data_IF_202956573323
#
_entry.id   IF_202956573323
#
_cell.length_a   1.000
_cell.length_b   1.000
_cell.length_c   1.000
_cell.angle_alpha   90.00
_cell.angle_beta   90.00
_cell.angle_gamma   90.00
#
_symmetry.space_group_name_H-M   'P 1'
#
loop_
_entity.id
_entity.type
_entity.pdbx_description
1 polymer ?
#
# COMPACT_ATOMS: atom_id res chain seq x y z
N UNK A 1 11.32 12.46 32.43
CA UNK A 1 11.32 11.41 31.68
C UNK A 1 12.85 10.60 31.69
N UNK A 2 11.75 9.20 31.39
CA UNK A 2 13.33 7.76 31.55
C UNK A 2 14.20 8.53 30.55
N UNK A 3 15.42 7.90 31.35
CA UNK A 3 16.74 8.13 30.44
C UNK A 3 17.02 7.36 29.39
N UNK A 4 17.41 7.25 28.30
CA UNK A 4 18.32 6.01 27.09
C UNK A 4 18.56 4.96 27.86
N UNK A 5 19.41 5.02 29.07
CA UNK A 5 19.96 3.49 29.60
C UNK A 5 18.86 3.56 30.46
N UNK A 6 17.82 3.86 30.96
CA UNK A 6 16.68 3.30 31.44
C UNK A 6 16.26 2.49 30.44
N UNK A 7 15.56 3.07 29.03
CA UNK A 7 14.82 2.37 28.06
C UNK A 7 15.68 1.15 27.10
N UNK A 8 17.24 1.52 28.02
CA UNK A 8 17.40 0.51 27.07
C UNK A 8 17.92 -1.00 28.22
N UNK A 9 17.68 -0.56 29.41
CA UNK A 9 18.04 -1.46 30.69
C UNK A 9 16.60 -2.75 30.53
N UNK A 10 15.56 -1.36 30.73
CA UNK A 10 14.39 -2.30 30.78
C UNK A 10 14.51 -3.12 29.04
N UNK A 11 14.18 -2.50 28.51
CA UNK A 11 14.00 -2.95 27.35
C UNK A 11 15.03 -4.53 26.95
N UNK A 12 16.10 -4.38 27.75
CA UNK A 12 17.08 -5.80 27.61
C UNK A 12 16.76 -6.52 28.25
N UNK A 13 15.98 -6.47 29.85
CA UNK A 13 15.56 -7.36 31.09
C UNK A 13 14.09 -7.48 30.23
N UNK A 14 13.07 -7.03 29.60
CA UNK A 14 12.07 -7.45 28.86
C UNK A 14 12.73 -8.68 27.43
N UNK A 15 13.66 -8.45 27.50
CA UNK A 15 14.29 -9.44 25.97
C UNK A 15 15.07 -10.86 26.70
N UNK A 16 16.06 -10.55 28.04
CA UNK A 16 16.42 -11.45 28.71
C UNK A 16 15.12 -12.23 29.23
N UNK A 17 14.15 -11.63 29.65
CA UNK A 17 12.49 -12.74 30.07
C UNK A 17 11.77 -12.95 28.68
N UNK A 18 12.37 -13.19 27.71
CA UNK A 18 11.99 -13.77 26.69
C UNK A 18 10.50 -12.99 25.90
N UNK A 19 9.99 -11.78 26.55
CA UNK A 19 9.13 -10.61 26.48
C UNK A 19 9.12 -9.83 25.17
N UNK A 20 9.50 -10.31 24.08
CA UNK A 20 10.41 -9.89 22.83
C UNK A 20 8.54 -8.80 22.56
N UNK A 21 7.49 -9.04 22.41
CA UNK A 21 6.60 -7.85 22.04
C UNK A 21 7.02 -6.83 23.05
N UNK A 22 6.74 -7.32 24.44
CA UNK A 22 7.15 -5.94 26.06
C UNK A 22 8.24 -4.94 25.49
N UNK A 23 9.38 -5.93 25.17
CA UNK A 23 10.95 -5.21 24.67
C UNK A 23 10.36 -4.33 23.58
N UNK A 24 9.44 -4.86 22.52
CA UNK A 24 9.33 -3.42 20.85
C UNK A 24 8.56 -2.61 21.48
N UNK A 25 7.59 -2.94 22.69
CA UNK A 25 6.95 -1.78 22.53
C UNK A 25 7.53 -1.13 23.34
N UNK A 26 8.77 -1.21 24.38
CA UNK A 26 9.63 -0.30 25.36
C UNK A 26 10.67 0.66 24.21
N UNK A 27 10.96 -0.17 23.29
CA UNK A 27 11.91 0.42 22.59
C UNK A 27 11.42 0.87 21.12
N UNK A 28 10.15 1.17 20.93
CA UNK A 28 9.36 1.89 20.43
C UNK A 28 9.11 3.27 20.91
N UNK A 29 9.17 2.96 21.89
CA UNK A 29 8.80 4.39 23.25
C UNK A 29 10.28 5.09 23.46
N UNK A 30 11.40 4.34 23.08
CA UNK A 30 12.68 4.66 23.35
C UNK A 30 12.70 5.86 22.08
N UNK A 31 12.48 5.14 20.95
CA UNK A 31 12.35 5.41 19.42
C UNK A 31 11.55 7.13 19.47
N UNK A 32 10.53 6.83 20.60
CA UNK A 32 9.51 8.37 19.99
C UNK A 32 10.18 9.54 20.67
N UNK A 33 11.84 9.08 21.73
CA UNK A 33 12.55 10.40 22.81
C UNK A 33 13.80 10.28 21.95
N UNK A 34 14.46 9.43 21.32
CA UNK A 34 15.63 9.50 20.99
C UNK A 34 15.98 8.40 19.38
N UNK A 35 14.92 9.28 18.85
CA UNK A 35 14.80 8.58 17.66
C UNK A 35 16.09 8.20 16.70
N UNK A 36 17.43 9.35 17.20
CA UNK A 36 18.48 9.24 16.34
C UNK A 36 19.50 8.48 16.63
N UNK A 37 19.34 7.19 17.73
CA UNK A 37 20.24 6.51 17.99
C UNK A 37 20.02 5.16 17.86
N UNK A 38 21.20 4.82 16.67
CA UNK A 38 21.12 3.27 16.19
C UNK A 38 21.44 2.24 16.89
N UNK A 39 21.52 2.42 18.48
CA UNK A 39 21.33 1.19 19.25
C UNK A 39 19.94 0.76 19.11
N UNK A 40 19.11 1.55 19.75
CA UNK A 40 17.70 1.07 19.41
C UNK A 40 16.66 0.65 18.50
N UNK A 41 16.98 0.95 16.99
CA UNK A 41 16.67 0.25 16.09
C UNK A 41 17.84 -1.05 16.58
N UNK A 42 18.13 -1.13 16.41
CA UNK A 42 19.00 -2.31 16.70
C UNK A 42 18.48 -3.47 17.52
N UNK A 43 18.33 -2.86 18.27
CA UNK A 43 17.60 -3.64 19.92
C UNK A 43 16.32 -4.30 19.54
N UNK A 44 15.62 -3.48 18.72
CA UNK A 44 14.00 -3.78 18.29
C UNK A 44 14.10 -4.55 17.08
N UNK A 45 14.78 -4.42 16.26
CA UNK A 45 15.12 -5.23 14.95
C UNK A 45 15.53 -6.77 15.97
N UNK A 46 16.16 -7.01 16.74
CA UNK A 46 16.58 -8.19 17.18
C UNK A 46 15.33 -8.46 17.82
N UNK A 47 14.51 -7.78 18.78
CA UNK A 47 13.31 -8.42 18.98
C UNK A 47 12.22 -8.98 17.75
N UNK A 48 11.95 -8.35 16.58
CA UNK A 48 11.75 -8.45 15.61
C UNK A 48 12.21 -10.03 14.83
N UNK A 49 13.33 -10.20 14.67
CA UNK A 49 13.92 -11.61 14.52
C UNK A 49 13.37 -12.48 15.47
N UNK A 50 13.08 -12.59 16.66
CA UNK A 50 12.57 -13.66 17.72
C UNK A 50 11.16 -14.03 17.61
N UNK A 51 10.46 -12.66 17.02
CA UNK A 51 9.06 -13.09 16.58
C UNK A 51 8.51 -13.25 15.51
N UNK A 52 9.82 -13.74 14.51
CA UNK A 52 9.82 -13.76 13.21
C UNK A 52 8.97 -13.08 12.33
N UNK A 53 8.96 -11.70 12.95
CA UNK A 53 8.04 -10.47 12.18
C UNK A 53 9.71 -10.37 11.07
N UNK A 54 10.07 -10.84 9.87
CA UNK A 54 10.97 -10.37 9.10
C UNK A 54 10.84 -9.23 8.71
N UNK A 55 9.61 -8.81 8.15
CA UNK A 55 9.43 -7.23 7.58
C UNK A 55 9.76 -6.15 8.67
N UNK A 56 9.34 -6.34 9.47
CA UNK A 56 9.71 -5.07 10.52
C UNK A 56 10.95 -5.30 11.06
N UNK A 57 11.79 -6.44 11.33
CA UNK A 57 13.27 -6.16 11.38
C UNK A 57 13.86 -5.90 10.58
N UNK A 58 13.46 -5.99 8.99
CA UNK A 58 14.30 -5.56 8.33
C UNK A 58 13.80 -3.74 8.19
N UNK A 59 13.04 -3.35 8.42
CA UNK A 59 12.32 -1.76 8.38
C UNK A 59 13.24 -1.21 9.37
N UNK A 60 13.59 -2.03 10.57
CA UNK A 60 14.46 -1.18 11.87
C UNK A 60 15.76 -1.82 11.61
N UNK A 61 16.14 -2.76 10.90
CA UNK A 61 17.87 -2.18 11.01
C UNK A 61 18.10 -1.18 9.61
N UNK A 62 17.17 -1.22 8.38
CA UNK A 62 17.39 -0.03 7.45
C UNK A 62 17.58 1.47 8.52
N UNK A 63 16.46 1.33 8.91
CA UNK A 63 16.21 2.77 9.86
C UNK A 63 17.61 2.96 10.64
N UNK A 64 17.90 2.22 11.25
CA UNK A 64 19.00 2.18 12.12
C UNK A 64 20.74 2.51 11.37
N UNK A 65 20.29 1.73 10.37
CA UNK A 65 21.93 2.00 9.66
C UNK A 65 21.37 3.70 8.87
N UNK A 66 20.48 4.59 8.58
CA UNK A 66 20.26 5.96 8.41
C UNK A 66 20.67 6.72 9.40
N UNK A 67 20.75 5.95 10.87
CA UNK A 67 21.24 7.08 11.72
C UNK A 67 23.06 7.33 12.24
N UNK A 68 23.20 6.68 11.11
CA UNK A 68 25.05 6.76 11.27
C UNK A 68 25.41 6.16 12.32
N UNK A 69 25.23 5.16 12.78
CA UNK A 69 25.87 3.71 13.42
C UNK A 69 27.41 3.81 13.55
N UNK A 70 28.01 3.49 14.79
CA UNK A 70 29.24 2.95 15.22
C UNK A 70 29.74 1.95 14.47
N UNK A 71 31.15 1.66 13.94
CA UNK A 71 31.17 0.40 12.57
C UNK A 71 30.97 -0.83 13.74
N UNK A 72 30.43 -1.01 15.28
CA UNK A 72 30.26 -2.04 16.16
C UNK A 72 28.74 -1.89 15.64
N UNK A 73 27.89 -1.01 15.75
CA UNK A 73 26.64 -1.28 15.52
C UNK A 73 26.17 -1.61 14.38
N UNK A 74 26.86 -0.71 13.07
CA UNK A 74 26.53 -0.85 11.71
C UNK A 74 26.68 -2.63 11.29
N UNK A 75 27.55 -3.12 12.03
CA UNK A 75 28.29 -4.70 12.07
C UNK A 75 26.46 -5.36 12.42
N UNK A 76 26.38 -5.14 13.75
CA UNK A 76 24.70 -5.67 14.31
C UNK A 76 23.96 -5.45 13.54
N UNK A 77 23.33 -3.75 12.79
CA UNK A 77 22.26 -3.91 11.86
C UNK A 77 22.08 -4.66 10.17
N UNK A 78 23.50 -4.56 10.25
CA UNK A 78 23.56 -5.36 8.49
C UNK A 78 23.54 -6.83 8.70
N UNK A 79 23.34 -7.57 9.92
CA UNK A 79 24.04 -8.91 9.99
C UNK A 79 22.43 -9.36 10.03
N UNK A 80 21.44 -8.43 10.92
CA UNK A 80 20.16 -8.43 10.91
C UNK A 80 19.30 -7.87 10.13
N UNK A 81 20.12 -7.56 9.31
CA UNK A 81 19.53 -6.97 8.32
C UNK A 81 19.26 -8.65 6.86
N UNK A 82 20.83 -8.59 6.96
CA UNK A 82 20.71 -9.98 6.07
C UNK A 82 20.38 -11.08 6.43
N UNK A 83 19.87 -11.80 7.86
CA UNK A 83 18.99 -12.60 8.28
C UNK A 83 17.34 -12.36 7.85
N UNK A 84 17.21 -10.66 7.76
CA UNK A 84 15.45 -10.67 7.49
C UNK A 84 15.49 -10.54 6.11
N UNK A 85 16.30 -10.19 5.26
CA UNK A 85 16.37 -9.91 4.09
C UNK A 85 16.00 -11.53 3.56
N UNK A 86 17.33 -12.96 4.12
CA UNK A 86 16.95 -14.65 3.83
C UNK A 86 15.89 -14.75 3.78
N UNK A 87 15.06 -14.38 5.38
CA UNK A 87 14.10 -14.86 5.15
C UNK A 87 12.48 -14.18 4.52
N UNK A 88 12.58 -13.30 3.82
CA UNK A 88 12.11 -12.42 2.86
C UNK A 88 12.33 -12.96 1.61
N UNK A 89 12.76 -14.02 1.47
CA UNK A 89 13.67 -14.77 -0.22
C UNK A 89 13.87 -13.22 -0.97
N UNK A 90 14.92 -12.50 -0.38
CA UNK A 90 15.53 -11.33 -0.66
C UNK A 90 17.09 -11.36 -1.11
N UNK A 91 17.38 -12.57 -1.51
CA UNK A 91 18.41 -13.08 -1.37
C UNK A 91 19.64 -12.35 -1.82
N UNK A 92 19.55 -11.16 -2.86
CA UNK A 92 20.55 -10.75 -3.46
C UNK A 92 20.95 -9.24 -2.28
N UNK A 93 20.06 -9.19 -1.98
CA UNK A 93 19.91 -8.43 -0.76
C UNK A 93 20.82 -8.22 0.42
N UNK A 94 20.27 -10.36 0.83
CA UNK A 94 20.81 -10.70 2.15
C UNK A 94 22.49 -10.76 1.86
N UNK A 95 22.78 -11.09 0.70
CA UNK A 95 24.36 -11.84 0.30
C UNK A 95 24.90 -10.12 0.56
N UNK A 96 24.41 -9.05 0.10
CA UNK A 96 24.97 -7.82 0.10
C UNK A 96 25.68 -7.36 1.62
N UNK A 97 24.15 -7.45 2.16
CA UNK A 97 24.59 -7.40 3.53
C UNK A 97 25.62 -8.18 4.43
N UNK A 98 25.60 -9.52 4.20
CA UNK A 98 26.52 -10.19 4.58
C UNK A 98 28.19 -9.99 4.36
N UNK A 99 28.11 -9.55 2.96
CA UNK A 99 29.36 -9.47 2.46
C UNK A 99 29.63 -8.04 3.17
N UNK A 100 29.35 -6.97 3.01
CA UNK A 100 28.90 -5.71 3.67
C UNK A 100 29.67 -5.91 5.05
N UNK A 101 29.20 -6.53 5.75
CA UNK A 101 29.66 -7.20 7.40
C UNK A 101 30.99 -7.71 7.43
N UNK A 102 31.60 -8.71 6.18
CA UNK A 102 32.33 -9.24 6.39
C UNK A 102 33.40 -8.03 5.52
N UNK A 103 33.48 -7.50 4.82
CA UNK A 103 34.26 -5.78 4.92
C UNK A 103 34.69 -5.46 6.11
N UNK A 104 33.44 -5.62 7.27
CA UNK A 104 33.79 -4.65 8.19
C UNK A 104 34.29 -5.48 9.25
N UNK A 105 34.30 -6.62 9.65
CA UNK A 105 34.60 -7.93 10.42
C UNK A 105 34.83 -9.02 9.71
N UNK A 106 36.02 -9.02 9.21
CA UNK A 106 36.53 -10.31 8.30
C UNK A 106 36.47 -11.46 9.31
N UNK A 107 36.62 -11.50 10.57
CA UNK A 107 36.24 -13.19 11.36
C UNK A 107 34.87 -13.01 12.29
N UNK A 108 33.89 -12.76 11.41
CA UNK A 108 32.42 -12.77 11.77
C UNK A 108 32.44 -14.12 11.00
N UNK A 109 32.54 -15.13 11.79
CA UNK A 109 32.31 -16.44 11.30
C UNK A 109 30.76 -16.76 11.02
N UNK A 110 29.69 -15.75 11.85
CA UNK A 110 28.49 -15.97 11.81
C UNK A 110 28.06 -15.75 9.98
N UNK A 111 28.36 -14.61 9.54
CA UNK A 111 28.48 -13.96 8.44
C UNK A 111 28.68 -14.81 7.43
N UNK A 112 30.09 -15.56 7.76
CA UNK A 112 30.15 -16.31 6.53
C UNK A 112 29.40 -17.58 6.54
N UNK A 113 29.02 -18.25 7.41
CA UNK A 113 28.22 -19.69 7.47
C UNK A 113 27.28 -18.96 6.99
N UNK A 114 26.51 -17.96 7.14
CA UNK A 114 25.30 -17.47 6.39
C UNK A 114 25.25 -17.11 4.84
N UNK A 115 26.53 -16.50 4.15
CA UNK A 115 26.52 -15.97 3.07
C UNK A 115 26.96 -17.34 2.21
N UNK A 116 28.00 -18.29 3.10
CA UNK A 116 28.38 -19.32 2.32
C UNK A 116 26.39 -20.48 2.30
N UNK A 117 25.56 -20.51 3.25
CA UNK A 117 24.19 -21.05 2.90
C UNK A 117 23.81 -20.40 1.50
N UNK A 118 23.57 -19.30 1.42
CA UNK A 118 22.77 -18.49 0.36
C UNK A 118 24.18 -18.85 -0.70
N UNK A 119 25.04 -19.07 -0.90
CA UNK A 119 25.82 -19.57 -2.35
C UNK A 119 25.48 -20.70 -2.27
N UNK A 120 25.17 -21.91 -1.48
CA UNK A 120 25.17 -23.23 -1.69
C UNK A 120 23.73 -23.71 -2.06
N UNK A 121 23.00 -22.93 -2.01
CA UNK A 121 21.58 -23.03 -2.16
C UNK A 121 21.61 -22.59 -3.79
N UNK A 122 21.07 -24.24 -4.82
CA UNK A 122 21.19 -23.86 -6.16
C UNK A 122 20.12 -23.18 -6.18
N UNK A 123 19.69 -22.51 -7.50
CA UNK A 123 19.05 -21.48 -7.53
C UNK A 123 17.86 -22.88 -8.61
N UNK A 124 17.54 -23.39 -7.48
CA UNK A 124 16.31 -24.30 -8.18
C UNK A 124 15.29 -24.59 -7.01
N UNK A 125 15.20 -22.91 -6.74
CA UNK A 125 13.54 -22.76 -6.29
C UNK A 125 13.21 -21.54 -7.72
N UNK A 126 13.05 -22.43 -8.60
CA UNK A 126 11.75 -22.24 -10.05
C UNK A 126 10.42 -22.25 -8.96
N UNK A 127 9.94 -21.33 -9.57
CA UNK A 127 8.34 -21.59 -9.08
C UNK A 127 8.11 -22.58 -8.89
N UNK A 128 7.27 -23.21 -7.81
CA UNK A 128 6.22 -24.19 -7.69
C UNK A 128 5.19 -23.75 -8.74
N UNK A 129 5.83 -24.05 -10.38
CA UNK A 129 4.81 -23.76 -11.34
C UNK A 129 3.99 -25.15 -11.23
N UNK A 130 2.84 -24.81 -10.41
CA UNK A 130 1.85 -26.19 -10.38
C UNK A 130 1.66 -26.88 -11.67
N UNK A 131 2.19 -27.45 -11.66
CA UNK A 131 1.67 -28.69 -12.66
C UNK A 131 0.56 -28.03 -13.59
N UNK A 132 0.48 -27.20 -14.65
CA UNK A 132 -0.61 -27.54 -15.94
C UNK A 132 -0.97 -28.54 -16.25
N UNK A 133 -2.54 -28.97 -14.81
CA UNK A 133 -3.01 -30.56 -15.18
C UNK A 133 -3.90 -29.81 -16.36
N UNK A 134 -3.65 -30.58 -17.70
CA UNK A 134 -4.23 -30.58 -18.98
C UNK A 134 -5.84 -31.39 -18.80
N UNK A 135 -6.31 -30.11 -18.24
CA UNK A 135 -7.72 -30.65 -18.16
C UNK A 135 -8.54 -30.59 -19.24
N UNK A 136 -9.16 -32.06 -19.76
CA UNK A 136 -9.40 -32.21 -21.17
C UNK A 136 -10.79 -31.49 -21.17
N UNK A 137 -10.58 -30.21 -22.44
CA UNK A 137 -11.89 -29.84 -22.62
C UNK A 137 -12.85 -30.51 -23.58
N UNK A 138 -14.09 -31.11 -22.67
CA UNK A 138 -15.08 -31.82 -23.65
C UNK A 138 -16.02 -30.32 -24.03
N UNK A 139 -16.09 -30.55 -25.35
CA UNK A 139 -17.25 -29.33 -25.66
C UNK A 139 -18.38 -29.84 -25.24
N UNK A 140 -19.67 -29.02 -24.54
CA UNK A 140 -20.63 -29.50 -24.36
C UNK A 140 -21.70 -28.14 -25.09
N UNK A 141 -22.56 -28.74 -25.78
CA UNK A 141 -23.16 -28.14 -26.26
C UNK A 141 -24.29 -27.36 -25.17
N UNK A 142 -24.93 -27.59 -23.87
CA UNK A 142 -25.63 -27.06 -22.94
C UNK A 142 -24.80 -27.49 -21.80
N UNK A 143 -24.85 -26.29 -20.66
CA UNK A 143 -24.27 -26.24 -19.24
C UNK A 143 -24.78 -27.78 -18.29
N UNK A 144 -23.75 -28.68 -18.04
CA UNK A 144 -24.36 -29.82 -17.47
C UNK A 144 -25.35 -29.45 -15.91
N UNK A 145 -26.09 -29.98 -15.81
CA UNK A 145 -26.52 -29.73 -14.33
C UNK A 145 -26.42 -29.28 -13.76
N UNK A 146 -24.64 -30.08 -13.05
CA UNK A 146 -24.19 -29.55 -11.76
C UNK A 146 -23.32 -28.08 -12.39
N UNK A 147 -23.26 -27.68 -13.30
CA UNK A 147 -22.92 -26.22 -13.12
C UNK A 147 -23.91 -25.27 -13.58
N UNK A 148 -25.06 -25.42 -13.42
CA UNK A 148 -25.87 -24.52 -13.43
C UNK A 148 -25.89 -23.57 -11.83
N UNK A 149 -26.07 -23.89 -11.47
CA UNK A 149 -25.73 -22.84 -10.25
C UNK A 149 -25.05 -22.22 -10.71
N UNK A 150 -23.78 -21.79 -10.88
CA UNK A 150 -22.79 -20.67 -11.64
C UNK A 150 -23.33 -19.53 -12.34
N UNK A 151 -24.13 -20.21 -13.20
CA UNK A 151 -25.04 -19.66 -14.35
C UNK A 151 -25.89 -18.15 -13.87
N UNK A 152 -26.52 -18.86 -12.58
CA UNK A 152 -27.66 -18.47 -12.05
C UNK A 152 -27.19 -18.08 -10.43
N UNK A 153 -26.44 -16.94 -10.25
CA UNK A 153 -26.33 -16.34 -8.76
C UNK A 153 -28.13 -16.37 -8.32
N UNK A 154 -29.00 -17.28 -8.10
CA UNK A 154 -30.06 -17.27 -7.10
C UNK A 154 -29.44 -16.21 -6.14
N UNK A 155 -29.83 -14.93 -5.65
CA UNK A 155 -29.14 -14.41 -4.44
C UNK A 155 -29.14 -14.88 -3.22
N UNK A 156 -28.57 -15.93 -2.86
CA UNK A 156 -27.63 -15.88 -1.21
C UNK A 156 -27.33 -15.00 -1.03
N UNK A 157 -27.85 -14.15 -0.22
CA UNK A 157 -27.49 -13.16 0.98
C UNK A 157 -26.12 -13.28 1.34
N UNK A 158 -25.18 -11.72 0.37
CA UNK A 158 -24.05 -11.19 0.86
C UNK A 158 -24.15 -12.00 2.41
N UNK A 159 -23.17 -12.64 2.93
CA UNK A 159 -22.55 -12.69 3.70
C UNK A 159 -21.11 -12.04 3.37
N UNK A 160 -21.45 -10.91 4.61
CA UNK A 160 -20.23 -10.24 4.42
C UNK A 160 -19.01 -10.42 4.67
N UNK A 161 -17.90 -10.71 4.24
CA UNK A 161 -16.53 -10.66 4.02
C UNK A 161 -16.13 -10.17 5.48
N UNK A 162 -15.89 -10.67 6.52
CA UNK A 162 -15.67 -10.39 7.92
C UNK A 162 -14.30 -9.20 7.63
N UNK A 163 -14.37 -8.09 8.21
CA UNK A 163 -13.41 -6.92 7.48
C UNK A 163 -12.41 -7.63 8.36
N UNK A 164 -11.42 -7.20 8.64
CA UNK A 164 -9.92 -7.80 9.46
C UNK A 164 -10.15 -6.75 10.79
N UNK A 165 -10.27 -5.41 10.25
CA UNK A 165 -10.46 -4.61 11.38
C UNK A 165 -11.39 -3.41 11.47
N UNK A 166 -12.95 -3.88 11.70
CA UNK A 166 -14.15 -2.91 11.66
C UNK A 166 -14.24 -1.69 12.16
N UNK A 167 -13.38 -1.52 13.22
CA UNK A 167 -13.06 0.06 13.85
C UNK A 167 -12.55 0.94 12.86
N UNK A 168 -11.71 0.84 11.77
CA UNK A 168 -10.71 2.02 10.94
C UNK A 168 -12.00 2.57 9.96
N UNK A 169 -13.49 1.72 9.90
CA UNK A 169 -14.04 1.80 8.58
C UNK A 169 -15.00 2.55 9.16
N UNK A 170 -15.34 2.66 10.39
CA UNK A 170 -16.27 3.68 11.13
C UNK A 170 -15.96 4.75 11.50
N UNK A 171 -14.40 4.91 11.64
CA UNK A 171 -13.94 6.02 12.39
C UNK A 171 -13.72 7.03 10.82
N UNK A 172 -13.28 6.53 10.05
CA UNK A 172 -13.29 7.21 8.33
C UNK A 172 -14.84 7.82 8.09
N UNK A 173 -16.04 6.96 8.36
CA UNK A 173 -17.33 7.21 7.53
C UNK A 173 -17.84 8.40 8.51
N UNK A 174 -17.32 8.35 10.18
CA UNK A 174 -17.42 9.68 10.75
C UNK A 174 -16.87 10.83 10.46
N UNK A 175 -15.68 10.96 10.31
CA UNK A 175 -14.61 12.11 9.58
C UNK A 175 -15.23 12.71 8.36
N UNK A 176 -15.79 11.94 7.63
CA UNK A 176 -15.91 12.18 6.13
C UNK A 176 -17.74 13.01 5.88
N UNK A 177 -18.36 12.09 6.85
CA UNK A 177 -20.25 12.54 6.69
C UNK A 177 -20.44 12.99 7.61
N UNK A 178 -20.28 13.96 8.50
CA UNK A 178 -20.74 14.42 9.36
C UNK A 178 -22.46 14.08 9.99
N UNK A 179 -23.10 13.76 10.78
CA UNK A 179 -24.62 13.64 10.68
C UNK A 179 -25.69 14.81 10.01
N UNK A 180 -26.43 14.08 9.39
CA UNK A 180 -27.57 14.38 8.76
C UNK A 180 -28.04 15.59 9.94
N UNK A 181 -27.82 16.74 10.00
CA UNK A 181 -28.81 17.76 10.86
C UNK A 181 -29.52 18.84 9.85
N UNK A 182 -30.41 18.04 10.41
CA UNK A 182 -31.90 18.93 10.29
C UNK A 182 -31.84 20.49 10.52
N UNK A 183 -31.64 21.53 9.33
CA UNK A 183 -32.39 22.76 9.62
C UNK A 183 -32.37 23.38 10.72
N UNK A 184 -31.21 24.32 11.02
CA UNK A 184 -31.59 25.79 11.51
C UNK A 184 -30.31 26.81 11.21
N UNK A 185 -30.56 27.54 10.41
CA UNK A 185 -29.43 28.81 10.50
C UNK A 185 -29.87 29.56 11.79
N UNK A 186 -28.47 29.93 12.91
CA UNK A 186 -28.11 31.26 13.36
C UNK A 186 -26.79 31.44 13.89
N UNK A 187 -26.20 32.70 13.82
CA UNK A 187 -25.26 33.60 13.75
C UNK A 187 -24.34 32.55 14.71
N UNK A 188 -22.88 33.73 13.77
CA UNK A 188 -21.55 33.44 14.01
C UNK A 188 -21.48 34.42 15.63
N UNK A 189 -20.46 33.87 16.32
CA UNK A 189 -19.58 34.54 17.40
C UNK A 189 -18.21 34.11 17.31
N UNK A 190 -16.82 35.16 16.88
CA UNK A 190 -15.39 34.97 17.26
C UNK A 190 -14.87 34.75 18.00
N UNK A 191 -13.74 34.11 18.35
CA UNK A 191 -12.48 34.11 19.24
C UNK A 191 -12.23 33.15 20.10
N UNK A 192 -11.10 32.29 20.18
CA UNK A 192 -9.69 33.17 19.86
C UNK A 192 -8.59 31.69 19.71
N UNK A 193 -7.66 31.77 18.91
CA UNK A 193 -6.19 31.01 18.14
C UNK A 193 -5.94 30.11 19.50
N UNK A 194 -5.29 28.79 18.96
CA UNK A 194 -4.40 28.24 19.53
C UNK A 194 -3.71 27.40 18.20
N UNK A 195 -2.31 27.83 17.84
CA UNK A 195 -1.78 27.60 16.56
C UNK A 195 -1.23 26.29 15.99
N UNK A 196 -1.06 25.98 15.14
CA UNK A 196 0.03 24.74 14.30
C UNK A 196 -0.08 22.79 14.96
N UNK A 197 -0.87 22.54 14.43
CA UNK A 197 -0.60 21.03 13.44
C UNK A 197 -1.58 21.06 12.13
N UNK A 198 -0.72 22.01 10.80
CA UNK A 198 -1.34 21.80 9.61
C UNK A 198 -0.15 20.74 9.53
N UNK A 199 -0.94 19.26 9.49
CA UNK A 199 -0.37 18.09 8.57
C UNK A 199 -0.95 18.12 7.22
N UNK A 200 -0.69 18.67 6.13
CA UNK A 200 -1.25 19.27 4.98
C UNK A 200 -1.97 17.54 4.43
N UNK A 201 -3.12 17.70 4.68
CA UNK A 201 -4.47 16.86 4.48
C UNK A 201 -4.32 16.26 2.95
N UNK A 202 -3.33 15.63 2.39
CA UNK A 202 -3.21 15.39 1.15
C UNK A 202 -3.73 13.47 1.37
N UNK A 203 -4.59 13.12 0.35
CA UNK A 203 -4.91 11.76 0.50
C UNK A 203 -4.22 10.68 0.54
N UNK A 204 -3.83 9.73 1.45
CA UNK A 204 -3.02 9.14 1.15
C UNK A 204 -3.31 7.54 0.01
N UNK A 205 -2.04 7.23 -0.71
CA UNK A 205 -2.89 6.31 -1.87
C UNK A 205 -3.23 4.93 -0.25
N UNK A 206 -3.19 4.56 0.51
CA UNK A 206 -3.82 3.53 1.18
C UNK A 206 -5.20 3.94 1.86
N UNK A 207 -5.34 5.60 2.04
CA UNK A 207 -6.89 6.06 2.17
C UNK A 207 -7.43 5.42 0.55
N UNK A 208 -6.72 5.77 -0.70
CA UNK A 208 -7.70 5.98 -1.39
C UNK A 208 -8.12 4.54 -1.92
N UNK A 209 -7.28 3.43 -1.28
CA UNK A 209 -7.76 1.70 -1.80
C UNK A 209 -8.41 1.46 -0.84
N UNK A 210 -8.63 2.53 0.52
CA UNK A 210 -10.32 1.90 1.48
C UNK A 210 -11.40 2.48 0.99
N UNK A 211 -11.52 3.49 0.04
CA UNK A 211 -12.65 3.98 -0.88
C UNK A 211 -12.83 3.46 -1.31
N UNK A 212 -12.26 2.43 -2.36
CA UNK A 212 -12.67 1.24 -3.07
C UNK A 212 -13.45 0.31 -2.35
N UNK A 213 -13.06 -0.05 -1.11
CA UNK A 213 -13.60 -1.64 -0.12
C UNK A 213 -15.33 -0.80 0.28
N UNK A 214 -15.01 0.26 0.33
CA UNK A 214 -16.74 0.77 0.65
C UNK A 214 -17.88 0.10 0.19
N UNK A 215 -19.08 -0.13 0.99
CA UNK A 215 -20.19 -0.89 0.19
C UNK A 215 -20.73 -0.07 -0.55
N UNK A 216 -21.46 -0.41 -1.86
CA UNK A 216 -22.22 -0.30 -2.92
C UNK A 216 -23.13 1.31 -2.29
N UNK A 217 -23.57 0.88 -1.71
CA UNK A 217 -24.44 2.53 -0.97
C UNK A 217 -23.83 3.44 -0.80
N UNK A 218 -22.52 3.42 -0.54
CA UNK A 218 -21.53 4.76 -0.15
C UNK A 218 -21.33 4.97 -1.30
N UNK A 219 -20.72 4.38 -2.18
CA UNK A 219 -19.79 4.21 -3.70
C UNK A 219 -19.88 5.20 -4.37
N UNK A 220 -21.16 5.95 -4.11
CA UNK A 220 -21.31 7.54 -4.82
C UNK A 220 -20.33 8.28 -4.69
N UNK A 221 -20.41 8.86 -3.37
CA UNK A 221 -19.91 9.52 -2.56
C UNK A 221 -17.78 9.31 -2.53
N UNK A 222 -18.00 7.84 -2.55
CA UNK A 222 -16.15 7.79 -2.98
C UNK A 222 -16.06 7.87 -4.57
N UNK A 223 -16.43 7.92 -5.45
CA UNK A 223 -16.61 8.46 -7.06
C UNK A 223 -16.48 10.08 -7.13
N UNK A 224 -17.53 10.56 -6.40
CA UNK A 224 -17.62 12.14 -6.38
C UNK A 224 -16.02 12.36 -5.97
N UNK A 225 -15.47 11.87 -4.79
CA UNK A 225 -14.40 12.25 -4.16
C UNK A 225 -13.15 12.43 -5.18
N UNK A 226 -12.89 10.94 -5.43
CA UNK A 226 -11.90 10.60 -6.90
C UNK A 226 -12.06 11.07 -8.14
N UNK A 227 -12.49 11.47 -8.35
CA UNK A 227 -12.99 12.10 -10.14
C UNK A 227 -12.46 13.42 -9.53
N UNK A 228 -13.01 14.29 -8.26
CA UNK A 228 -13.06 15.80 -7.39
C UNK A 228 -11.74 15.74 -7.07
N UNK A 229 -10.66 15.03 -7.31
CA UNK A 229 -9.37 15.14 -6.67
C UNK A 229 -8.20 16.36 -7.06
N UNK A 230 -7.58 17.42 -6.36
CA UNK A 230 -7.10 18.56 -7.14
C UNK A 230 -5.70 17.79 -8.02
N UNK A 231 -5.06 18.28 -9.07
CA UNK A 231 -4.50 17.73 -10.12
C UNK A 231 -3.21 17.70 -9.22
N UNK A 232 -3.00 18.40 -7.98
CA UNK A 232 -1.85 19.25 -7.40
C UNK A 232 -1.40 17.82 -6.27
N UNK A 233 -2.63 17.26 -6.21
CA UNK A 233 -2.80 16.08 -4.95
C UNK A 233 -2.93 14.43 -5.93
N UNK A 234 -2.81 14.66 -7.31
CA UNK A 234 -2.31 13.41 -7.86
C UNK A 234 -0.96 13.42 -8.53
N UNK A 235 -0.46 14.54 -8.62
CA UNK A 235 1.10 14.88 -9.18
C UNK A 235 1.81 14.37 -7.41
N UNK A 236 1.14 14.71 -6.68
CA UNK A 236 1.87 14.46 -5.33
C UNK A 236 1.89 13.17 -5.11
N UNK A 237 0.72 12.22 -5.48
CA UNK A 237 0.90 10.51 -5.07
C UNK A 237 1.64 10.38 -5.91
N UNK A 238 1.80 10.01 -7.51
CA UNK A 238 2.00 9.65 -8.33
C UNK A 238 3.66 9.82 -9.07
N UNK A 239 4.27 10.94 -8.61
CA UNK A 239 5.42 11.96 -8.97
C UNK A 239 6.08 10.54 -8.60
N UNK A 240 6.44 9.76 -7.70
CA UNK A 240 7.52 9.10 -7.10
C UNK A 240 7.13 7.65 -7.38
N UNK A 241 6.14 7.26 -7.19
CA UNK A 241 5.51 5.36 -7.13
C UNK A 241 5.49 5.09 -8.52
N UNK A 242 4.68 6.25 -9.22
CA UNK A 242 3.77 6.31 -10.83
C UNK A 242 2.50 5.32 -10.03
N UNK A 243 1.91 5.54 -11.96
CA UNK A 243 0.19 5.02 -11.42
C UNK A 243 0.13 3.62 -11.06
N UNK A 244 -1.05 3.24 -9.93
CA UNK A 244 -1.37 2.33 -9.58
C UNK A 244 -2.17 2.09 -10.43
N UNK A 245 -2.46 0.43 -10.40
CA UNK A 245 -3.47 0.12 -11.29
C UNK A 245 -4.85 0.10 -10.67
N UNK A 246 -4.89 -0.42 -9.18
CA UNK A 246 -5.85 -0.54 -8.72
C UNK A 246 -6.41 0.60 -8.37
N UNK A 247 -6.00 1.67 -8.02
CA UNK A 247 -6.55 3.59 -8.15
C UNK A 247 -7.21 3.79 -9.76
N UNK A 248 -6.06 3.04 -10.55
CA UNK A 248 -6.34 3.66 -12.09
C UNK A 248 -7.71 3.21 -12.40
N UNK A 249 -7.86 1.49 -12.41
CA UNK A 249 -9.34 1.19 -12.59
C UNK A 249 -10.42 1.75 -11.82
N UNK A 250 -10.37 2.27 -10.64
CA UNK A 250 -11.45 2.78 -9.43
C UNK A 250 -11.69 4.06 -9.88
N UNK A 251 -10.88 5.11 -11.05
CA UNK A 251 -10.74 6.24 -11.41
C UNK A 251 -11.27 6.37 -12.43
N UNK A 252 -11.18 5.07 -13.59
CA UNK A 252 -12.19 4.80 -14.77
C UNK A 252 -13.80 4.57 -14.24
N UNK A 253 -13.87 3.59 -13.15
CA UNK A 253 -14.66 3.33 -12.85
C UNK A 253 -15.97 4.62 -12.61
N UNK A 254 -14.90 5.36 -11.58
CA UNK A 254 -15.83 6.50 -11.02
C UNK A 254 -15.64 7.69 -11.59
N UNK A 255 -15.21 7.61 -12.77
CA UNK A 255 -15.10 8.88 -13.82
C UNK A 255 -16.77 8.29 -15.04
N UNK A 256 -16.89 6.95 -15.33
CA UNK A 256 -17.46 6.59 -16.12
C UNK A 256 -18.87 6.67 -15.72
N UNK A 257 -18.95 6.37 -14.20
CA UNK A 257 -20.05 6.80 -13.55
C UNK A 257 -20.62 8.54 -13.27
N UNK A 258 -19.81 9.17 -13.21
CA UNK A 258 -20.02 10.39 -12.95
C UNK A 258 -20.48 11.13 -13.91
N UNK A 259 -19.74 10.71 -15.28
CA UNK A 259 -20.18 11.41 -16.50
C UNK A 259 -21.32 10.86 -16.85
N UNK A 260 -22.11 9.62 -16.67
CA UNK A 260 -23.62 9.05 -17.01
C UNK A 260 -24.52 9.70 -16.16
N UNK A 261 -23.86 9.91 -15.06
CA UNK A 261 -25.04 10.89 -13.68
C UNK A 261 -24.98 12.34 -14.28
N UNK A 262 -24.36 13.46 -14.44
CA UNK A 262 -24.22 14.43 -14.72
C UNK A 262 -24.38 15.07 -15.90
N UNK A 263 -23.79 13.88 -17.29
CA UNK A 263 -23.63 14.29 -18.94
C UNK A 263 -23.47 16.08 -18.71
N UNK A 264 -22.47 16.52 -18.33
CA UNK A 264 -22.12 17.47 -18.29
C UNK A 264 -20.60 17.66 -18.94
N UNK A 265 -20.53 18.52 -20.04
CA UNK A 265 -19.21 18.55 -20.86
C UNK A 265 -18.09 18.95 -19.92
N UNK A 266 -18.20 19.82 -18.87
CA UNK A 266 -17.16 20.38 -18.10
C UNK A 266 -16.44 19.37 -16.90
N UNK A 267 -17.52 18.77 -16.65
CA UNK A 267 -16.57 17.50 -15.95
C UNK A 267 -15.96 16.51 -16.49
N UNK A 268 -16.88 16.21 -17.53
CA UNK A 268 -15.68 15.59 -19.00
C UNK A 268 -14.80 16.10 -19.48
N UNK A 269 -14.54 17.17 -19.10
CA UNK A 269 -13.28 17.70 -19.30
C UNK A 269 -11.98 17.92 -18.67
N UNK A 270 -12.53 18.05 -16.84
CA UNK A 270 -11.69 17.82 -16.20
C UNK A 270 -11.57 16.21 -15.90
N UNK A 271 -12.14 15.44 -16.20
CA UNK A 271 -11.67 14.83 -16.23
C UNK A 271 -10.51 13.94 -17.01
N UNK A 272 -10.96 14.34 -18.39
CA UNK A 272 -9.83 14.06 -19.66
C UNK A 272 -7.95 14.51 -18.84
N UNK A 273 -8.99 16.03 -18.79
CA UNK A 273 -7.60 16.49 -18.14
C UNK A 273 -6.55 15.99 -17.16
N UNK A 274 -7.31 15.06 -16.43
CA UNK A 274 -6.83 14.08 -14.98
C UNK A 274 -6.07 13.01 -15.95
N UNK A 275 -6.78 12.40 -16.85
CA UNK A 275 -6.23 10.69 -17.27
C UNK A 275 -4.76 11.72 -18.29
N UNK A 276 -4.69 13.09 -19.00
CA UNK A 276 -3.96 13.30 -19.70
C UNK A 276 -2.57 13.45 -18.52
N UNK A 277 -2.99 14.36 -17.55
CA UNK A 277 -1.80 14.61 -16.24
C UNK A 277 -1.19 12.88 -16.11
N UNK A 278 -2.06 11.89 -15.83
CA UNK A 278 -1.55 10.75 -15.04
C UNK A 278 -0.86 9.86 -16.55
N UNK A 279 -1.10 10.43 -17.58
CA UNK A 279 -0.56 9.61 -18.62
C UNK A 279 1.18 10.21 -18.88
N UNK A 280 1.84 11.02 -17.93
CA UNK A 280 2.76 11.59 -17.84
C UNK A 280 3.45 11.26 -16.71
N UNK A 281 3.58 10.02 -15.98
CA UNK A 281 4.01 9.87 -15.02
C UNK A 281 3.97 7.93 -15.39
N UNK A 282 5.50 7.73 -14.06
CA UNK A 282 5.80 6.39 -14.45
C UNK A 282 5.18 5.43 -14.30
N UNK A 283 5.11 4.33 -15.02
CA UNK A 283 3.91 2.93 -14.82
C UNK A 283 2.85 3.00 -15.90
N UNK A 284 3.00 4.30 -15.91
CA UNK A 284 1.15 4.78 -17.10
C UNK A 284 0.65 3.76 -18.32
N UNK A 285 1.99 3.54 -19.04
CA UNK A 285 1.57 3.09 -20.36
C UNK A 285 1.76 1.06 -19.77
N UNK A 286 2.63 0.55 -18.72
CA UNK A 286 2.10 -0.75 -18.07
C UNK A 286 0.96 -0.67 -17.32
N UNK A 287 0.29 0.33 -16.68
CA UNK A 287 -0.91 0.42 -16.11
C UNK A 287 -2.10 0.31 -17.21
N UNK A 288 -1.57 1.20 -18.04
CA UNK A 288 -3.18 1.27 -19.13
C UNK A 288 -3.39 -0.13 -20.47
N UNK A 289 -1.66 -0.87 -20.00
CA UNK A 289 -2.13 -2.31 -20.47
C UNK A 289 -2.32 -3.46 -19.82
N UNK A 290 -2.24 -3.35 -19.16
CA UNK A 290 -2.82 -4.47 -17.55
C UNK A 290 -4.68 -4.06 -17.50
N UNK A 291 -4.58 -2.76 -17.35
CA UNK A 291 -6.51 -1.95 -16.62
C UNK A 291 -7.29 -3.14 -17.90
N UNK A 292 -8.30 -3.68 -17.49
CA UNK A 292 -9.88 -4.26 -17.68
C UNK A 292 -10.07 -3.47 -19.16
N UNK A 293 -9.63 -3.99 -20.32
CA UNK A 293 -10.06 -3.66 -21.81
C UNK A 293 -11.42 -2.42 -21.82
N UNK A 294 -12.86 -3.74 -20.46
CA UNK A 294 -14.16 -3.30 -20.75
C UNK A 294 -14.25 -1.58 -20.05
N UNK A 295 -13.97 -1.82 -19.14
CA UNK A 295 -13.59 -0.63 -18.26
C UNK A 295 -13.26 0.87 -19.24
N UNK A 296 -12.16 0.92 -20.40
CA UNK A 296 -11.76 1.53 -20.80
C UNK A 296 -12.54 1.72 -22.36
N UNK A 297 -13.16 0.72 -22.60
CA UNK A 297 -14.22 0.78 -23.70
C UNK A 297 -15.48 1.92 -22.93
N UNK A 298 -15.96 1.30 -21.86
CA UNK A 298 -17.41 1.67 -21.11
C UNK A 298 -17.08 3.52 -21.23
N UNK A 299 -15.78 4.03 -20.61
CA UNK A 299 -15.61 5.15 -20.51
C UNK A 299 -15.78 5.94 -21.71
N UNK A 300 -15.12 5.09 -23.00
CA UNK A 300 -14.86 6.16 -24.04
C UNK A 300 -16.06 6.16 -25.00
N UNK A 301 -16.92 5.13 -24.53
CA UNK A 301 -18.53 5.17 -25.00
C UNK A 301 -19.30 6.30 -24.65
N UNK A 302 -19.19 6.31 -23.02
CA UNK A 302 -19.92 7.39 -22.34
C UNK A 302 -19.07 8.65 -22.91
N UNK A 303 -18.41 9.37 -22.86
CA UNK A 303 -17.49 10.36 -23.96
C UNK A 303 -18.08 10.65 -24.54
N UNK A 304 -17.89 9.29 -25.89
CA UNK A 304 -18.41 9.89 -27.06
C UNK A 304 -19.72 10.31 -27.05
N UNK A 305 -20.97 9.51 -26.24
CA UNK A 305 -22.06 10.37 -26.13
C UNK A 305 -22.31 11.89 -25.44
N UNK A 306 -21.32 12.21 -24.66
CA UNK A 306 -21.63 13.34 -24.16
C UNK A 306 -20.54 14.47 -24.53
N UNK A 307 -19.49 14.33 -25.44
CA UNK A 307 -18.23 15.25 -25.64
C UNK A 307 -17.98 14.41 -26.99
N UNK A 308 -18.58 14.53 -28.23
CA UNK A 308 -17.45 13.77 -29.28
C UNK A 308 -16.08 14.07 -29.91
N UNK A 309 -16.22 15.76 -29.63
CA UNK A 309 -15.19 16.40 -29.66
C UNK A 309 -14.19 16.29 -28.93
N UNK A 310 -14.13 15.77 -27.80
CA UNK A 310 -12.50 15.16 -27.41
C UNK A 310 -12.73 14.12 -26.71
N UNK A 311 -13.85 13.18 -27.45
CA UNK A 311 -13.78 11.38 -27.58
C UNK A 311 -12.09 11.15 -28.46
N UNK A 312 -11.42 11.89 -29.44
CA UNK A 312 -10.20 11.37 -30.09
C UNK A 312 -9.18 11.39 -29.38
N UNK A 313 -9.50 12.69 -28.59
CA UNK A 313 -8.56 12.74 -27.49
C UNK A 313 -8.26 11.98 -26.19
N UNK A 314 -9.46 11.06 -25.73
CA UNK A 314 -9.10 10.22 -25.26
C UNK A 314 -8.37 9.43 -25.63
N UNK A 315 -8.87 8.56 -26.96
CA UNK A 315 -8.70 7.35 -27.78
C UNK A 315 -7.11 7.37 -27.54
N UNK A 316 -6.56 8.49 -27.76
CA UNK A 316 -4.87 9.28 -27.88
C UNK A 316 -4.19 9.08 -26.21
N UNK A 317 -5.30 9.57 -25.59
CA UNK A 317 -4.94 9.51 -23.72
C UNK A 317 -4.55 7.75 -23.83
N UNK A 318 -5.49 6.63 -23.81
CA UNK A 318 -5.37 5.65 -23.31
C UNK A 318 -4.81 4.47 -24.47
N UNK A 319 -4.22 4.89 -25.28
CA UNK A 319 -3.44 4.43 -25.87
C UNK A 319 -4.30 3.48 -27.17
N UNK A 320 -4.44 3.90 -28.13
CA UNK A 320 -5.28 3.56 -29.36
C UNK A 320 -5.28 2.00 -29.61
N UNK A 321 -6.51 1.06 -29.10
CA UNK A 321 -5.92 -0.11 -29.56
C UNK A 321 -7.13 -0.75 -30.90
#
# INVERSE_FOLDING_TARGET
MPTFDEFKAQGNRAFADKEYKRAAKIYRDAIAQYGDNPIIYSNRSQCFIHLEDWTRAYKDAKAGLACNPSQKIKVKLLFRQGIASKKLDLDSEAMHCFQEVLNIDPMNAEAQEELDTLIAVPKTKKLKSDAFRKIPIELVDTLPEEFAEIVCPQLKSFETRKTRNPGLVENVSEELFGKPSTSNIKEIPKHSAESSKEFSQLPSMHFLRALMTVPVEKKVQSYRYTTGLDNSVLVSLFQTSGVDLEFFEFFIESSTFVIREDKSTRNTESIIDKLRLMSNFNRYSLTITICDDKLLQDLASVVKQVSPGIHEELEKILGSR
#
